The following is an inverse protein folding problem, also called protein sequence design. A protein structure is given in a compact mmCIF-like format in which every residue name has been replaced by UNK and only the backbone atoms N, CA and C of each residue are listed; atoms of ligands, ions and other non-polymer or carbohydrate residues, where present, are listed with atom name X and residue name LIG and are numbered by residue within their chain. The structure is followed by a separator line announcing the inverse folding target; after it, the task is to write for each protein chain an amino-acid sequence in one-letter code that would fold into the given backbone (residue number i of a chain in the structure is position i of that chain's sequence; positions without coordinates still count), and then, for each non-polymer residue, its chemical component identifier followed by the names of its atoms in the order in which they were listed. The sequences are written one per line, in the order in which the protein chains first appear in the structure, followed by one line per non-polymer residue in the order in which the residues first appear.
data_IF_616355884722
#
_entry.id   IF_616355884722
#
_cell.length_a   1.000
_cell.length_b   1.000
_cell.length_c   1.000
_cell.angle_alpha   90.00
_cell.angle_beta   90.00
_cell.angle_gamma   90.00
#
_symmetry.space_group_name_H-M   'P 1'
#
loop_
_entity.id
_entity.type
_entity.pdbx_description
1 polymer ?
#
# COMPACT_ATOMS: atom_id res chain seq x y z
N UNK A 1 4.33 -17.43 -16.79
CA UNK A 1 3.43 -16.74 -16.47
C UNK A 1 2.23 -17.65 -15.51
N UNK A 2 1.54 -17.65 -14.36
CA UNK A 2 0.43 -19.28 -14.28
C UNK A 2 -0.74 -18.53 -13.57
N UNK A 3 -0.32 -17.03 -13.52
CA UNK A 3 -1.67 -16.23 -13.20
C UNK A 3 -1.63 -14.45 -13.56
N UNK A 4 -2.45 -13.65 -13.74
CA UNK A 4 -2.17 -12.27 -13.38
C UNK A 4 -3.23 -11.90 -12.90
N UNK A 5 -4.22 -12.72 -12.19
CA UNK A 5 -5.03 -12.12 -10.69
C UNK A 5 -4.01 -12.27 -9.27
N UNK A 6 -3.98 -11.90 -8.17
CA UNK A 6 -3.97 -12.48 -7.27
C UNK A 6 -4.82 -12.04 -6.22
N UNK A 7 -5.08 -12.75 -5.14
CA UNK A 7 -5.76 -12.81 -3.93
C UNK A 7 -5.50 -12.28 -2.87
N UNK A 8 -4.53 -11.07 -1.91
CA UNK A 8 -4.78 -11.32 -0.70
C UNK A 8 -6.24 -11.69 0.61
N UNK A 9 -5.62 -13.12 1.29
CA UNK A 9 -6.67 -12.78 2.17
C UNK A 9 -5.77 -12.64 3.69
N UNK A 10 -6.77 -12.03 4.43
CA UNK A 10 -6.47 -11.81 5.54
C UNK A 10 -7.05 -11.75 6.72
N UNK A 11 -6.49 -12.16 7.73
CA UNK A 11 -7.60 -11.97 9.47
C UNK A 11 -8.04 -10.40 9.81
N UNK A 12 -9.48 -10.47 10.02
CA UNK A 12 -9.98 -9.01 10.65
C UNK A 12 -9.54 -8.45 11.98
N UNK A 13 -8.00 -8.10 11.75
CA UNK A 13 -6.94 -7.17 12.61
C UNK A 13 -5.93 -6.82 12.43
N UNK A 14 -5.60 -5.84 13.13
CA UNK A 14 -4.03 -4.57 12.87
C UNK A 14 -3.41 -5.10 11.74
N UNK A 15 -2.72 -6.47 12.46
CA UNK A 15 -1.89 -6.88 12.06
C UNK A 15 -2.04 -7.32 10.76
N UNK A 16 -3.13 -7.80 10.41
CA UNK A 16 -3.41 -8.77 8.89
C UNK A 16 -3.70 -7.65 7.67
N UNK A 17 -4.35 -6.37 8.38
CA UNK A 17 -4.43 -4.91 7.67
C UNK A 17 -3.19 -4.22 7.40
N UNK A 18 -2.12 -4.36 8.46
CA UNK A 18 -0.87 -3.31 8.05
C UNK A 18 0.11 -4.44 7.19
N UNK A 19 -0.37 -5.64 7.07
CA UNK A 19 0.60 -6.59 6.59
C UNK A 19 -0.07 -6.44 4.52
N UNK A 20 -1.60 -6.40 4.75
CA UNK A 20 -1.77 -6.38 3.12
C UNK A 20 -1.61 -4.98 2.72
N UNK A 21 -1.69 -4.02 3.26
CA UNK A 21 -1.21 -2.64 3.10
C UNK A 21 0.24 -2.86 2.34
N UNK A 22 1.52 -3.15 3.39
CA UNK A 22 2.47 -3.48 2.23
C UNK A 22 2.73 -4.47 1.80
N UNK A 23 2.10 -5.38 1.15
CA UNK A 23 1.61 -6.31 0.04
C UNK A 23 1.09 -5.29 -1.42
N UNK A 24 -0.22 -4.86 -0.95
CA UNK A 24 -0.23 -3.98 -1.92
C UNK A 24 0.68 -3.11 -2.30
N UNK A 25 1.32 -2.28 -1.59
CA UNK A 25 2.70 -1.25 -2.11
C UNK A 25 3.79 -1.92 -3.00
N UNK A 26 3.80 -3.39 -2.16
CA UNK A 26 5.06 -4.54 -3.39
C UNK A 26 4.47 -4.14 -4.63
N UNK A 27 3.15 -4.27 -4.52
CA UNK A 27 2.29 -5.16 -5.74
C UNK A 27 2.06 -4.08 -6.88
N UNK A 28 2.29 -3.02 -6.49
CA UNK A 28 1.39 -1.60 -6.92
C UNK A 28 2.69 -1.54 -8.52
N UNK A 29 3.88 -2.01 -8.71
CA UNK A 29 4.51 -1.85 -9.36
C UNK A 29 4.88 -3.23 -10.42
N UNK A 30 3.63 -4.49 -10.16
CA UNK A 30 3.20 -5.52 -10.78
C UNK A 30 2.59 -5.63 -11.83
N UNK A 31 2.47 -6.51 -12.79
CA UNK A 31 1.69 -6.70 -13.86
C UNK A 31 0.61 -7.31 -13.14
N UNK A 32 0.05 -7.47 -11.81
CA UNK A 32 -0.65 -8.33 -11.01
C UNK A 32 -2.20 -7.52 -10.75
N UNK A 33 -3.25 -7.84 -11.49
CA UNK A 33 -4.42 -7.42 -10.31
C UNK A 33 -4.54 -8.09 -9.34
N UNK A 34 -4.42 -6.96 -8.57
CA UNK A 34 -4.91 -7.66 -6.84
C UNK A 34 -6.22 -7.15 -6.26
N UNK A 35 -6.54 -8.12 -5.63
CA UNK A 35 -7.43 -8.42 -5.05
C UNK A 35 -7.21 -8.59 -3.83
N UNK A 36 -8.29 -7.98 -2.88
CA UNK A 36 -8.43 -8.01 -1.34
C UNK A 36 -9.51 -9.10 -0.74
N UNK A 37 -9.12 -10.15 0.33
CA UNK A 37 -10.55 -10.92 0.81
C UNK A 37 -10.36 -10.47 2.22
N UNK A 38 -11.31 -9.97 2.95
CA UNK A 38 -11.58 -9.72 4.21
C UNK A 38 -12.27 -10.81 4.84
N UNK A 39 -11.64 -11.99 5.51
CA UNK A 39 -12.36 -12.72 6.20
C UNK A 39 -13.06 -12.35 7.49
N UNK A 40 -14.46 -12.66 7.29
CA UNK A 40 -15.20 -12.52 8.38
C UNK A 40 -14.91 -12.92 9.77
N UNK A 41 -15.53 -12.47 11.18
CA UNK A 41 -14.84 -12.94 12.39
C UNK A 41 -16.06 -14.14 12.85
N UNK A 42 -15.58 -15.35 13.17
CA UNK A 42 -16.46 -16.23 13.60
C UNK A 42 -17.35 -15.98 15.32
N UNK A 43 -18.45 -16.10 15.27
CA UNK A 43 -18.94 -15.51 17.02
C UNK A 43 -18.63 -16.63 17.46
N UNK A 44 -18.21 -16.97 19.16
CA UNK A 44 -18.12 -17.33 19.74
C UNK A 44 -18.80 -17.31 21.32
N UNK A 45 -19.32 -17.72 21.72
CA UNK A 45 -20.29 -17.26 22.67
C UNK A 45 -20.64 -15.74 22.75
N UNK A 46 -21.28 -15.20 21.51
CA UNK A 46 -21.18 -13.76 21.49
C UNK A 46 -20.08 -12.99 21.56
N UNK A 47 -18.78 -13.65 21.40
CA UNK A 47 -17.56 -12.64 21.15
C UNK A 47 -16.87 -12.85 19.86
N UNK A 48 -16.61 -11.73 18.81
CA UNK A 48 -16.37 -12.25 17.76
C UNK A 48 -14.34 -12.34 18.12
N UNK A 49 -14.45 -13.52 17.05
CA UNK A 49 -13.11 -14.35 17.15
C UNK A 49 -12.60 -14.76 15.87
N UNK A 50 -11.14 -14.33 15.78
CA UNK A 50 -10.59 -14.61 14.48
C UNK A 50 -11.00 -16.23 13.88
N UNK A 51 -11.01 -15.74 12.42
CA UNK A 51 -10.49 -17.42 11.65
C UNK A 51 -9.69 -17.09 10.54
N UNK A 52 -8.56 -18.06 10.69
CA UNK A 52 -7.62 -17.81 9.25
C UNK A 52 -8.86 -18.60 8.11
N UNK A 53 -8.54 -18.71 7.08
CA UNK A 53 -9.50 -19.32 5.27
C UNK A 53 -9.65 -21.12 5.70
N UNK A 54 -8.72 -21.55 6.25
CA UNK A 54 -8.68 -23.13 6.84
C UNK A 54 -9.98 -23.25 7.43
N UNK A 55 -10.03 -22.63 8.84
CA UNK A 55 -10.83 -22.61 9.62
C UNK A 55 -12.55 -21.86 9.10
N UNK A 56 -12.26 -20.66 8.22
CA UNK A 56 -13.77 -20.95 7.72
C UNK A 56 -14.38 -21.66 6.26
N UNK A 57 -13.40 -22.68 6.04
CA UNK A 57 -13.84 -23.55 4.73
C UNK A 57 -13.95 -24.60 5.66
N UNK A 58 -13.62 -24.88 6.75
CA UNK A 58 -14.28 -26.07 7.68
C UNK A 58 -15.54 -26.06 8.34
N UNK A 59 -15.55 -24.98 8.42
CA UNK A 59 -16.83 -24.17 9.38
C UNK A 59 -17.97 -23.94 8.11
N UNK A 60 -17.87 -23.38 7.00
CA UNK A 60 -18.80 -23.43 6.20
C UNK A 60 -18.98 -23.95 5.03
N UNK A 61 -17.77 -24.55 4.46
CA UNK A 61 -17.62 -25.15 2.67
C UNK A 61 -17.17 -24.24 2.46
N UNK A 62 -16.36 -25.36 1.27
CA UNK A 62 -15.93 -24.19 -0.27
C UNK A 62 -16.87 -23.29 -1.10
N UNK A 63 -17.85 -23.49 -0.93
CA UNK A 63 -18.78 -22.92 -1.75
C UNK A 63 -19.01 -21.64 -1.03
N UNK A 64 -18.79 -21.84 0.20
CA UNK A 64 -19.08 -20.25 1.01
C UNK A 64 -17.95 -19.46 0.90
N UNK A 65 -16.66 -20.19 0.93
CA UNK A 65 -15.63 -19.52 0.63
C UNK A 65 -15.20 -19.11 -0.78
N UNK A 66 -15.90 -19.62 -1.75
CA UNK A 66 -15.95 -19.16 -3.49
C UNK A 66 -16.83 -17.91 -3.36
N UNK A 67 -17.93 -18.05 -2.98
CA UNK A 67 -18.66 -16.73 -3.13
C UNK A 67 -17.85 -15.56 -2.46
N UNK A 68 -17.47 -15.90 -1.34
CA UNK A 68 -16.06 -14.44 -0.62
C UNK A 68 -15.22 -14.22 -1.22
N UNK A 69 -14.73 -15.27 -2.19
CA UNK A 69 -13.43 -14.86 -3.23
C UNK A 69 -14.34 -14.02 -4.31
N UNK A 70 -15.85 -14.55 -4.46
CA UNK A 70 -15.76 -13.36 -5.63
C UNK A 70 -16.60 -12.20 -5.27
N UNK A 71 -16.66 -11.55 -3.98
CA UNK A 71 -16.92 -10.58 -3.64
C UNK A 71 -15.62 -9.91 -2.72
N UNK A 72 -14.25 -10.15 -3.12
CA UNK A 72 -13.16 -9.74 -2.93
C UNK A 72 -13.33 -8.25 -3.40
N UNK A 73 -12.62 -7.29 -2.62
CA UNK A 73 -12.57 -6.07 -2.59
C UNK A 73 -11.13 -5.86 -3.92
N UNK A 74 -11.40 -4.80 -4.47
CA UNK A 74 -9.81 -4.40 -5.39
C UNK A 74 -9.11 -3.46 -4.81
N UNK A 75 -7.63 -4.15 -5.08
CA UNK A 75 -6.74 -3.27 -3.64
C UNK A 75 -7.01 -1.58 -3.49
N UNK A 76 -7.41 -1.25 -4.65
CA UNK A 76 -7.67 0.52 -4.39
C UNK A 76 -9.32 0.89 -3.29
N UNK A 77 -10.10 -0.19 -3.30
CA UNK A 77 -11.10 -0.07 -2.90
C UNK A 77 -11.22 -0.10 -0.92
N UNK A 78 -10.08 -1.26 -1.36
CA UNK A 78 -9.38 -1.47 0.32
C UNK A 78 -8.84 -0.59 0.55
N UNK A 79 -7.68 0.21 0.01
CA UNK A 79 -7.38 1.54 0.28
C UNK A 79 -7.92 2.42 0.75
N UNK A 80 -8.96 3.27 -0.33
CA UNK A 80 -9.94 4.13 0.20
C UNK A 80 -11.15 3.51 1.71
N UNK A 81 -11.72 2.67 1.56
CA UNK A 81 -12.21 2.06 2.56
C UNK A 81 -10.93 2.18 3.95
N UNK A 82 -10.03 1.50 4.03
CA UNK A 82 -8.97 2.16 5.10
C UNK A 82 -8.55 3.72 5.91
N UNK A 83 -8.77 4.24 4.64
CA UNK A 83 -8.61 5.58 4.70
C UNK A 83 -10.06 6.32 5.42
N UNK A 84 -11.08 5.62 5.25
CA UNK A 84 -12.29 6.17 5.48
C UNK A 84 -12.08 5.84 6.71
N UNK A 85 -11.83 4.74 7.17
CA UNK A 85 -11.90 3.78 8.86
C UNK A 85 -11.47 5.03 10.00
N UNK A 86 -10.38 5.67 9.20
CA UNK A 86 -9.31 6.82 9.81
C UNK A 86 -10.51 8.13 10.37
N UNK A 87 -11.84 8.27 10.03
CA UNK A 87 -12.16 9.50 10.21
C UNK A 87 -13.82 9.27 10.55
N UNK A 88 -14.54 10.22 11.46
CA UNK A 88 -15.50 10.32 11.62
C UNK A 88 -15.88 11.38 10.09
N UNK A 89 -16.77 10.55 9.06
CA UNK A 89 -16.96 11.00 7.82
C UNK A 89 -18.80 11.81 8.25
N UNK A 90 -19.02 12.00 9.46
CA UNK A 90 -20.62 12.65 9.98
C UNK A 90 -19.89 14.02 10.67
N UNK A 91 -18.81 14.05 10.84
CA UNK A 91 -17.94 15.59 11.01
C UNK A 91 -17.15 16.41 9.76
N UNK A 92 -17.35 17.50 9.33
CA UNK A 92 -17.31 18.80 8.28
C UNK A 92 -15.50 18.47 8.34
N UNK A 93 -15.00 18.66 9.62
CA UNK A 93 -13.88 18.89 9.42
C UNK A 93 -12.81 17.44 9.39
N UNK A 94 -13.34 16.57 9.75
CA UNK A 94 -12.75 14.94 9.33
C UNK A 94 -12.96 14.83 8.09
N UNK A 95 -14.04 15.00 7.42
CA UNK A 95 -14.45 14.96 5.95
C UNK A 95 -13.35 15.51 5.16
N UNK A 96 -13.19 16.71 5.22
CA UNK A 96 -12.10 17.23 4.61
C UNK A 96 -10.38 16.93 4.99
N UNK A 97 -10.53 16.56 5.88
CA UNK A 97 -8.84 15.53 6.51
C UNK A 97 -8.82 13.93 5.51
N UNK A 98 -10.04 13.65 5.43
CA UNK A 98 -10.54 12.42 4.79
C UNK A 98 -10.05 12.84 2.86
N UNK A 99 -10.62 13.84 2.42
CA UNK A 99 -10.63 14.19 1.26
C UNK A 99 -8.74 14.19 1.08
N UNK A 100 -8.35 15.03 1.93
CA UNK A 100 -6.49 15.24 1.92
C UNK A 100 -6.03 14.12 1.65
N UNK A 101 -6.06 12.97 2.34
CA UNK A 101 -5.43 11.46 3.08
C UNK A 101 -6.19 10.88 1.31
N UNK A 102 -6.98 10.41 1.41
CA UNK A 102 -7.69 9.46 0.01
C UNK A 102 -7.22 10.50 -1.49
N UNK A 103 -7.16 11.49 -1.25
CA UNK A 103 -6.66 12.15 -2.82
C UNK A 103 -4.89 11.82 -2.66
N UNK A 104 -4.27 11.61 -1.69
CA UNK A 104 -2.95 10.79 -1.79
C UNK A 104 -2.92 9.50 -2.58
N UNK A 105 -3.82 8.87 -1.95
CA UNK A 105 -4.40 7.29 -2.51
C UNK A 105 -4.62 7.58 -4.32
N UNK A 106 -5.61 8.11 -4.66
CA UNK A 106 -5.95 8.10 -5.89
C UNK A 106 -4.87 8.97 -6.72
N UNK A 107 -4.37 10.28 -6.62
CA UNK A 107 -3.20 10.46 -7.25
C UNK A 107 -1.86 9.42 -7.67
N UNK A 108 -2.01 8.15 -7.17
CA UNK A 108 -1.04 6.68 -7.29
C UNK A 108 -1.53 6.15 -8.31
N UNK A 109 -2.90 6.47 -9.01
CA UNK A 109 -3.52 6.16 -9.99
C UNK A 109 -2.93 6.50 -10.87
N UNK A 110 -2.43 5.69 -11.98
CA UNK A 110 -2.08 6.05 -13.44
C UNK A 110 -2.86 6.39 -14.75
N UNK A 111 -3.93 5.62 -14.61
CA UNK A 111 -5.29 5.37 -15.18
C UNK A 111 -5.71 6.49 -15.10
N UNK A 112 -6.56 7.54 -16.02
CA UNK A 112 -6.80 8.35 -15.61
C UNK A 112 -8.45 7.73 -15.35
N UNK A 113 -9.03 7.05 -15.97
CA UNK A 113 -10.36 6.85 -16.56
C UNK A 113 -10.46 6.05 -15.23
N UNK A 114 -9.97 5.36 -14.38
CA UNK A 114 -9.42 5.00 -13.12
C UNK A 114 -9.55 5.42 -11.80
N UNK A 115 -8.39 6.61 -11.78
CA UNK A 115 -8.74 7.58 -10.81
C UNK A 115 -10.38 8.58 -10.80
N UNK A 116 -10.41 8.91 -12.27
CA UNK A 116 -12.21 9.25 -11.95
C UNK A 116 -13.19 8.51 -11.37
N UNK A 117 -12.99 7.14 -11.61
CA UNK A 117 -14.34 6.19 -11.24
C UNK A 117 -13.96 5.98 -9.50
N UNK A 118 -12.55 5.98 -9.04
CA UNK A 118 -12.99 5.78 -8.11
C UNK A 118 -12.93 7.39 -6.80
N UNK A 119 -12.09 7.91 -7.51
CA UNK A 119 -12.52 9.62 -6.89
C UNK A 119 -14.13 9.83 -7.08
N UNK A 120 -15.39 9.36 -7.91
CA UNK A 120 -16.46 9.43 -7.56
C UNK A 120 -16.69 8.68 -6.55
N UNK A 121 -16.59 7.19 -6.46
CA UNK A 121 -16.92 6.45 -5.14
C UNK A 121 -16.10 6.87 -4.02
N UNK A 122 -15.11 7.47 -3.90
CA UNK A 122 -14.77 8.09 -2.62
C UNK A 122 -15.31 9.22 -1.93
N UNK A 123 -15.62 10.16 -3.00
CA UNK A 123 -16.69 11.38 -2.95
C UNK A 123 -18.36 10.66 -2.32
N UNK A 124 -18.56 10.08 -3.08
CA UNK A 124 -20.29 9.64 -2.39
C UNK A 124 -19.97 9.09 -1.12
N UNK A 125 -19.16 8.17 -0.71
CA UNK A 125 -18.82 7.54 0.41
C UNK A 125 -18.64 8.57 1.55
N UNK A 126 -17.67 9.91 1.31
CA UNK A 126 -17.72 11.11 2.12
C UNK A 126 -19.16 11.69 2.29
N UNK A 127 -19.78 11.90 1.75
CA UNK A 127 -21.00 12.79 1.44
C UNK A 127 -19.89 14.03 0.32
N UNK A 128 -19.76 13.88 -0.29
CA UNK A 128 -18.38 14.96 -0.74
C UNK A 128 -18.96 15.20 -1.96
N UNK A 129 -18.90 16.15 -3.36
CA UNK A 129 -19.39 15.91 -4.22
C UNK A 129 -17.81 15.95 -5.45
N UNK A 130 -18.22 14.57 -6.06
CA UNK A 130 -17.09 14.41 -6.98
C UNK A 130 -16.12 15.33 -7.44
N UNK A 131 -16.54 16.70 -7.60
CA UNK A 131 -15.78 17.72 -8.64
C UNK A 131 -14.84 18.20 -7.44
N UNK A 132 -15.61 18.58 -6.03
CA UNK A 132 -14.20 18.99 -5.02
C UNK A 132 -13.33 17.98 -4.73
N UNK A 133 -13.73 16.88 -4.49
CA UNK A 133 -12.30 15.30 -4.62
C UNK A 133 -11.76 15.71 -5.82
N UNK A 134 -12.02 15.69 -6.75
CA UNK A 134 -11.42 16.15 -7.84
C UNK A 134 -10.53 16.75 -7.98
N UNK A 135 -11.00 18.27 -7.61
CA UNK A 135 -9.80 19.19 -7.79
C UNK A 135 -8.73 18.75 -6.45
N UNK A 136 -9.02 18.26 -5.63
CA UNK A 136 -7.68 17.41 -4.45
C UNK A 136 -7.02 16.51 -4.84
N UNK A 137 -7.76 15.56 -5.67
CA UNK A 137 -6.53 14.82 -6.64
C UNK A 137 -5.98 15.22 -7.48
N UNK A 138 -6.34 15.97 -8.37
CA UNK A 138 -5.36 16.82 -9.08
C UNK A 138 -4.49 17.92 -8.49
N UNK A 139 -4.73 18.12 -7.74
CA UNK A 139 -3.73 19.15 -7.00
C UNK A 139 -2.47 18.04 -6.01
N UNK A 140 -2.70 16.83 -5.73
CA UNK A 140 -2.33 15.51 -5.32
C UNK A 140 -1.26 15.50 -5.96
N UNK A 141 -1.86 15.14 -7.43
CA UNK A 141 -1.41 14.53 -8.31
C UNK A 141 -0.24 15.48 -8.66
N UNK A 142 -0.46 16.58 -9.21
CA UNK A 142 0.80 17.59 -9.75
C UNK A 142 1.76 17.56 -8.71
N UNK A 143 1.72 17.50 -6.93
CA UNK A 143 2.51 17.80 -6.17
C UNK A 143 3.37 16.24 -6.28
N UNK A 144 2.96 15.50 -6.42
CA UNK A 144 3.83 13.90 -6.44
C UNK A 144 4.66 14.17 -8.07
N UNK A 145 3.83 14.76 -8.56
CA UNK A 145 4.66 14.72 -10.54
C UNK A 145 5.93 15.60 -10.10
N UNK A 146 5.69 16.84 -9.60
CA UNK A 146 6.97 18.06 -8.90
C UNK A 146 8.03 17.16 -7.93
N UNK A 147 7.06 16.42 -7.02
CA UNK A 147 8.33 15.60 -6.02
C UNK A 147 9.08 14.61 -7.00
N UNK A 148 8.54 13.88 -7.81
CA UNK A 148 9.29 12.85 -8.47
C UNK A 148 10.53 13.73 -9.37
N UNK A 149 9.81 14.17 -10.04
CA UNK A 149 10.59 14.95 -11.13
C UNK A 149 12.14 15.95 -10.14
N UNK A 150 11.91 16.19 -9.17
CA UNK A 150 13.02 16.99 -8.08
C UNK A 150 13.59 15.75 -7.42
N UNK A 151 13.13 14.48 -7.44
CA UNK A 151 13.66 13.85 -6.83
C UNK A 151 14.67 12.66 -7.66
N UNK A 152 14.48 12.77 -8.90
CA UNK A 152 15.23 12.48 -10.26
C UNK A 152 15.85 13.85 -10.45
N UNK A 153 16.08 14.86 -10.58
CA UNK A 153 16.85 15.71 -10.72
C UNK A 153 17.84 15.96 -9.62
N UNK A 154 17.53 15.30 -8.63
CA UNK A 154 18.79 15.09 -7.28
C UNK A 154 19.42 13.94 -7.21
N UNK A 155 19.08 12.89 -7.80
CA UNK A 155 19.49 11.62 -8.10
C UNK A 155 20.94 11.82 -9.21
N UNK A 156 20.11 12.45 -10.27
CA UNK A 156 21.16 12.88 -11.02
C UNK A 156 22.40 13.79 -10.98
N UNK A 157 21.94 14.81 -10.23
CA UNK A 157 22.85 15.64 -9.72
C UNK A 157 23.97 14.96 -8.67
N UNK A 158 23.45 13.86 -8.01
CA UNK A 158 24.62 13.32 -7.15
C UNK A 158 25.53 12.43 -7.97
N UNK A 159 26.80 13.03 -7.60
CA UNK A 159 27.98 12.03 -8.29
C UNK A 159 27.64 11.15 -7.61
N UNK A 160 27.86 9.61 -8.44
CA UNK A 160 27.68 8.54 -7.47
C UNK A 160 29.47 8.48 -7.27
N UNK A 161 29.21 8.60 -5.60
CA UNK A 161 30.77 8.58 -4.67
C UNK A 161 30.76 7.00 -5.20
N UNK A 162 31.66 6.29 -6.04
CA UNK A 162 31.88 4.96 -6.10
C UNK A 162 33.61 5.49 -4.99
N UNK A 163 32.82 5.12 -3.77
CA UNK A 163 33.50 4.25 -2.43
C UNK A 163 34.38 3.40 -3.01
N UNK A 164 35.07 3.80 -3.93
CA UNK A 164 36.90 2.93 -4.17
C UNK A 164 37.08 2.38 -3.12
N UNK A 165 36.93 1.05 -2.69
CA UNK A 165 37.43 0.15 -1.90
C UNK A 165 38.98 0.82 -1.25
N UNK A 166 39.36 1.63 -0.62
CA UNK A 166 40.64 1.89 0.24
C UNK A 166 41.48 0.47 -0.41
N UNK A 167 42.38 0.52 -1.50
CA UNK A 167 43.08 -0.59 -2.08
C UNK A 167 44.59 0.16 -1.21
N UNK A 168 44.66 -0.04 -0.61
CA UNK A 168 45.84 -1.21 0.19
C UNK A 168 45.46 -1.78 1.69
N UNK A 169 45.73 -3.07 1.52
CA UNK A 169 45.83 -3.55 2.58
C UNK A 169 47.44 -3.40 2.60
N UNK A 170 47.65 -3.25 4.06
CA UNK A 170 49.13 -3.28 4.41
C UNK A 170 49.49 -4.80 4.38
N UNK A 171 50.35 -4.60 3.13
CA UNK A 171 51.38 -5.70 2.62
C UNK A 171 52.06 -6.19 4.29
N UNK A 172 51.75 -7.57 4.89
CA UNK A 172 52.08 -8.18 5.93
C UNK A 172 53.82 -7.82 5.56
N UNK A 173 54.42 -7.49 4.65
CA UNK A 173 55.50 -7.43 4.63
C UNK A 173 56.38 -5.89 5.12
N UNK A 174 55.19 -5.26 5.24
CA UNK A 174 55.99 -3.73 6.16
C UNK A 174 55.98 -3.49 7.76
N UNK A 175 55.11 -4.55 8.14
CA UNK A 175 55.26 -4.95 9.90
C UNK A 175 56.17 -5.39 10.13
N UNK A 176 57.16 -6.28 9.30
CA UNK A 176 58.15 -7.02 10.02
C UNK A 176 59.65 -5.94 9.90
N UNK A 177 59.61 -4.86 9.12
CA UNK A 177 60.72 -3.86 8.90
C UNK A 177 60.74 -3.13 10.12
N UNK A 178 59.57 -2.57 10.65
CA UNK A 178 59.62 -1.67 11.97
C UNK A 178 59.64 -2.05 12.80
N UNK A 179 59.97 -3.27 13.27
CA UNK A 179 60.23 -4.36 14.54
C UNK A 179 61.36 -4.76 14.62
N UNK A 180 62.56 -4.14 13.46
CA UNK A 180 63.64 -4.93 13.76
C UNK A 180 64.73 -3.57 13.90
N UNK A 181 64.30 -2.12 13.86
CA UNK A 181 64.93 -0.98 14.50
C UNK A 181 64.69 -0.60 15.78
N UNK A 182 64.31 -1.43 17.20
CA UNK A 182 64.72 -0.95 18.32
C UNK A 182 65.81 -2.25 19.59
#
# INVERSE_FOLDING_TARGET
RYTKELVLCYDNDNAGRLATQRALEILDKSEFTVRVLKLPNKMVDGQPTKQDADDFIKNFGPDAFERLLSGSENGIEFRIAEVAGKFDLSDDRQRVAYAEEVSGVLAGLENAVEREIYTARAAEAAGLTAEALRLEVDRAFKRKARKEKRDRERREMSPAVTLQPAGRGLRYENLRSAMAEE
#
